data_IF_738935508420
#
_entry.id   IF_738935508420
#
_cell.length_a   1.000
_cell.length_b   1.000
_cell.length_c   1.000
_cell.angle_alpha   90.00
_cell.angle_beta   90.00
_cell.angle_gamma   90.00
#
_symmetry.space_group_name_H-M   'P 1'
#
loop_
_entity.id
_entity.type
_entity.pdbx_description
1 polymer ?
#
# COMPACT_ATOMS: atom_id res chain seq x y z
N UNK A 1 1.67 27.52 -3.98
CA UNK A 1 1.74 26.96 -5.68
C UNK A 1 0.68 25.49 -4.90
N UNK A 2 0.00 24.90 -5.94
CA UNK A 2 -0.49 23.98 -5.79
C UNK A 2 0.01 22.77 -5.60
N UNK A 3 -0.25 21.87 -4.32
CA UNK A 3 0.85 20.80 -4.39
C UNK A 3 0.71 19.56 -5.13
N UNK A 4 2.36 19.45 -5.62
CA UNK A 4 2.21 18.61 -6.19
C UNK A 4 1.59 16.58 -6.11
N UNK A 5 0.90 16.25 -7.20
CA UNK A 5 0.46 14.69 -6.74
C UNK A 5 1.15 14.35 -7.90
N UNK A 6 2.08 12.80 -6.60
CA UNK A 6 2.72 12.11 -6.78
C UNK A 6 2.17 10.64 -7.47
N UNK A 7 1.95 9.89 -8.49
CA UNK A 7 1.45 8.78 -8.85
C UNK A 7 2.47 7.35 -9.10
N UNK A 8 3.42 7.99 -9.46
CA UNK A 8 5.26 7.24 -9.67
C UNK A 8 6.24 7.74 -8.64
N UNK A 9 5.95 6.75 -7.63
CA UNK A 9 6.23 6.71 -6.70
C UNK A 9 6.44 5.42 -5.51
N UNK A 10 7.33 5.17 -4.15
CA UNK A 10 6.50 4.44 -3.15
C UNK A 10 5.96 4.83 -2.53
N UNK A 11 4.61 4.50 -2.16
CA UNK A 11 3.62 4.80 -1.13
C UNK A 11 3.55 3.08 -0.40
N UNK A 12 4.14 3.88 1.19
CA UNK A 12 3.66 3.06 2.15
C UNK A 12 2.34 2.98 2.29
N UNK A 13 1.75 1.64 2.60
CA UNK A 13 0.34 1.43 3.34
C UNK A 13 0.74 1.44 5.07
N UNK A 14 0.58 2.31 5.28
CA UNK A 14 0.52 3.08 6.63
C UNK A 14 -0.45 1.84 7.59
N UNK A 15 0.57 1.19 8.72
CA UNK A 15 0.04 0.49 9.62
C UNK A 15 -0.71 2.07 10.75
N UNK A 16 -1.78 1.57 11.76
CA UNK A 16 -1.94 2.14 12.31
C UNK A 16 -2.19 1.71 14.02
N UNK A 17 -1.47 2.47 14.88
CA UNK A 17 -1.14 1.65 16.05
C UNK A 17 -2.23 2.14 16.80
N UNK A 18 -2.52 0.78 17.71
CA UNK A 18 -3.73 0.57 18.98
C UNK A 18 -3.69 0.90 20.02
N UNK A 19 -4.08 1.74 21.09
CA UNK A 19 -4.05 1.14 22.52
C UNK A 19 -4.24 0.20 22.92
N UNK A 20 -4.38 -0.42 24.10
CA UNK A 20 -5.11 -1.91 24.95
C UNK A 20 -6.64 -1.95 24.78
N UNK A 21 -7.60 -0.58 24.52
CA UNK A 21 -8.35 -0.69 24.37
C UNK A 21 -9.15 -0.47 23.01
N UNK A 22 -8.16 -1.05 21.96
CA UNK A 22 -8.36 -0.90 20.45
C UNK A 22 -8.42 0.54 19.74
N UNK A 23 -8.52 1.82 20.74
CA UNK A 23 -8.08 2.92 20.50
C UNK A 23 -6.95 3.34 19.50
N UNK A 24 -7.30 4.32 18.52
CA UNK A 24 -6.43 4.67 17.61
C UNK A 24 -5.07 5.47 18.57
N UNK A 25 -4.27 5.15 18.59
CA UNK A 25 -3.01 5.45 19.51
C UNK A 25 -2.76 6.83 18.82
N UNK A 26 -3.23 7.86 18.86
CA UNK A 26 -2.78 9.07 17.71
C UNK A 26 -1.40 9.92 17.75
N UNK A 27 -0.87 9.78 19.25
CA UNK A 27 0.58 10.27 19.25
C UNK A 27 1.27 9.41 18.72
N UNK A 28 1.48 8.10 18.92
CA UNK A 28 1.97 7.09 18.34
C UNK A 28 2.04 7.23 16.72
N UNK A 29 1.28 7.89 16.41
CA UNK A 29 0.70 7.43 14.84
C UNK A 29 1.18 8.82 14.10
N UNK A 30 0.97 9.56 14.33
CA UNK A 30 1.84 10.92 14.46
C UNK A 30 3.36 11.32 14.13
N UNK A 31 4.21 10.43 15.29
CA UNK A 31 5.26 10.41 15.07
C UNK A 31 5.85 9.23 13.99
N UNK A 32 5.07 8.33 14.02
CA UNK A 32 5.60 7.04 12.74
C UNK A 32 5.29 7.95 11.63
N UNK A 33 4.07 8.53 11.33
CA UNK A 33 4.18 9.56 9.90
C UNK A 33 5.32 10.20 9.81
N UNK A 34 5.63 10.84 10.73
CA UNK A 34 6.84 12.04 10.37
C UNK A 34 8.35 11.16 10.20
N UNK A 35 8.55 9.87 10.89
CA UNK A 35 9.45 9.26 10.14
C UNK A 35 9.08 8.49 8.91
N UNK A 36 8.12 8.41 8.57
CA UNK A 36 7.89 7.85 7.21
C UNK A 36 7.99 9.12 6.10
N UNK A 37 7.54 10.41 6.59
CA UNK A 37 7.51 11.57 5.97
C UNK A 37 9.24 12.08 5.20
N UNK A 38 9.96 11.67 6.52
CA UNK A 38 11.82 11.65 6.53
C UNK A 38 12.24 10.99 5.21
N UNK A 39 11.66 10.09 4.43
CA UNK A 39 11.87 9.78 3.92
C UNK A 39 11.33 10.60 2.40
N UNK A 40 10.83 11.71 2.17
CA UNK A 40 10.23 12.31 1.36
C UNK A 40 11.35 12.22 -0.16
N UNK A 41 12.40 12.89 -0.02
CA UNK A 41 13.41 13.16 -0.87
C UNK A 41 14.33 12.18 -1.26
N UNK A 42 13.88 10.43 -0.39
CA UNK A 42 14.59 9.00 -0.93
C UNK A 42 13.20 8.01 -1.78
N UNK A 43 12.43 8.97 -2.40
CA UNK A 43 11.16 8.37 -2.98
C UNK A 43 10.33 7.70 -2.65
N UNK A 44 9.75 8.21 -1.13
CA UNK A 44 8.42 8.12 -0.96
C UNK A 44 7.61 9.70 -1.29
N UNK A 45 6.91 9.79 -1.86
CA UNK A 45 6.56 10.95 -2.13
C UNK A 45 4.70 11.37 -2.04
N UNK A 46 4.40 10.07 -1.29
CA UNK A 46 3.20 9.59 -0.78
C UNK A 46 2.36 8.81 0.24
N UNK A 47 1.67 8.35 0.69
CA UNK A 47 0.94 7.16 1.74
C UNK A 47 -0.18 7.04 1.06
N UNK A 48 -0.33 6.12 1.93
CA UNK A 48 -2.01 4.86 1.85
C UNK A 48 -2.27 5.29 2.80
N UNK A 49 -3.00 5.38 3.41
CA UNK A 49 -3.85 4.87 4.68
C UNK A 49 -5.33 4.41 4.35
N UNK A 50 -5.70 3.66 5.18
CA UNK A 50 -6.74 3.00 4.97
C UNK A 50 -7.09 1.77 4.19
N UNK A 51 -5.24 1.53 4.28
CA UNK A 51 -5.34 0.00 3.05
C UNK A 51 -5.69 -1.03 3.98
N UNK A 52 -5.69 -2.27 3.43
CA UNK A 52 -5.44 -3.51 4.09
C UNK A 52 -4.32 -3.61 5.23
N UNK A 53 -2.97 -3.07 5.44
CA UNK A 53 -2.52 -2.79 6.08
C UNK A 53 -2.52 -1.77 7.09
N UNK A 54 -3.30 -1.22 6.87
CA UNK A 54 -4.02 0.16 7.70
C UNK A 54 -5.44 -0.38 8.76
N UNK A 55 -5.62 -1.98 8.13
CA UNK A 55 -6.73 -2.62 9.02
C UNK A 55 -8.50 -1.89 8.51
N UNK A 56 -8.54 -1.26 7.39
CA UNK A 56 -9.76 -0.47 7.27
C UNK A 56 -11.25 -0.94 7.17
N UNK A 57 -10.88 -2.91 7.15
CA UNK A 57 -12.26 -3.51 7.52
C UNK A 57 -12.27 -3.29 8.97
N UNK A 58 -11.38 -3.63 10.03
CA UNK A 58 -11.52 -2.90 11.37
C UNK A 58 -11.61 -1.80 11.86
N UNK A 59 -11.73 -0.78 10.97
CA UNK A 59 -12.14 0.41 11.52
C UNK A 59 -13.69 0.84 11.47
N UNK A 60 -14.18 1.94 12.27
CA UNK A 60 -15.20 2.21 11.92
C UNK A 60 -15.09 3.56 11.01
N UNK A 61 -16.52 3.82 10.53
CA UNK A 61 -16.12 4.92 9.29
C UNK A 61 -15.91 6.09 9.80
N UNK A 62 -15.90 6.55 11.37
CA UNK A 62 -15.41 7.67 11.65
C UNK A 62 -13.87 7.72 12.15
N UNK A 63 -13.88 6.52 12.39
CA UNK A 63 -12.32 6.01 12.48
C UNK A 63 -11.42 6.12 11.22
N UNK A 64 -11.59 5.61 9.97
CA UNK A 64 -11.40 6.15 8.98
C UNK A 64 -10.89 7.68 8.68
N UNK A 65 -12.05 7.96 8.69
CA UNK A 65 -12.09 9.65 8.41
C UNK A 65 -10.87 10.28 9.07
N UNK A 66 -10.74 10.01 10.50
CA UNK A 66 -9.97 10.46 11.04
C UNK A 66 -8.19 9.77 11.03
N UNK A 67 -8.04 8.99 10.75
CA UNK A 67 -6.95 7.98 9.92
C UNK A 67 -6.64 9.26 8.77
N UNK A 68 -7.64 9.85 8.10
CA UNK A 68 -7.12 10.72 6.72
C UNK A 68 -6.52 11.84 7.37
N UNK A 69 -7.62 12.63 8.12
CA UNK A 69 -7.42 13.44 8.67
C UNK A 69 -5.89 13.63 9.44
N UNK A 70 -5.42 12.85 9.83
CA UNK A 70 -3.86 12.74 10.52
C UNK A 70 -2.68 12.42 9.78
N UNK A 71 -3.19 11.89 9.24
CA UNK A 71 -2.18 11.84 7.59
C UNK A 71 -1.97 12.80 6.67
N UNK A 72 -3.30 13.74 6.52
CA UNK A 72 -3.20 15.19 5.79
C UNK A 72 -2.58 16.18 6.80
N UNK A 73 -2.89 15.78 8.03
CA UNK A 73 -2.22 16.83 8.73
C UNK A 73 -0.25 17.18 9.47
N UNK A 74 -0.35 15.54 9.24
CA UNK A 74 1.30 15.44 9.16
C UNK A 74 1.98 15.32 8.19
N UNK A 75 1.52 14.82 6.94
CA UNK A 75 1.97 14.82 5.80
C UNK A 75 1.13 15.35 4.68
N UNK A 76 0.25 16.05 4.22
CA UNK A 76 -0.19 16.41 3.56
C UNK A 76 0.31 17.85 2.76
N UNK A 77 0.97 18.28 3.41
CA UNK A 77 1.79 20.03 3.04
C UNK A 77 3.07 19.41 1.31
N UNK A 78 3.43 18.12 1.77
CA UNK A 78 4.43 17.67 0.48
C UNK A 78 3.82 16.75 0.13
N UNK A 79 3.65 15.27 0.75
CA UNK A 79 3.03 14.16 0.53
C UNK A 79 1.76 13.74 0.06
N UNK A 80 1.54 12.88 -1.44
CA UNK A 80 0.32 12.62 -1.63
C UNK A 80 -0.28 11.55 -0.74
N UNK A 81 -1.52 12.12 -0.03
CA UNK A 81 -2.31 11.56 0.60
C UNK A 81 -3.67 10.34 -0.71
N UNK A 82 -3.68 9.55 -0.28
CA UNK A 82 -4.27 8.36 -0.86
C UNK A 82 -5.25 7.74 0.11
N UNK A 83 -6.39 7.36 0.27
CA UNK A 83 -7.01 7.00 1.52
C UNK A 83 -7.94 5.29 0.50
N UNK A 84 -8.00 4.49 1.21
CA UNK A 84 -8.11 2.84 0.99
C UNK A 84 -9.94 3.59 1.13
N UNK A 85 -10.39 3.11 -0.17
CA UNK A 85 -12.12 2.37 -0.26
C UNK A 85 -12.30 1.56 -0.38
N UNK A 86 -13.38 0.60 1.00
CA UNK A 86 -13.86 -0.42 1.05
C UNK A 86 -15.19 -0.68 1.16
N UNK A 87 -16.23 -0.65 -0.02
CA UNK A 87 -17.83 -0.81 0.69
C UNK A 87 -17.98 -2.15 -0.25
N UNK A 88 -19.03 -2.68 -0.07
CA UNK A 88 -19.75 -3.29 -0.87
C UNK A 88 -20.80 -2.67 -1.84
N UNK A 89 -21.04 -1.57 -1.96
CA UNK A 89 -22.12 -0.62 -2.54
C UNK A 89 -21.38 0.22 -3.62
N UNK A 90 -21.86 1.21 -4.49
CA UNK A 90 -21.52 2.37 -5.31
C UNK A 90 -21.48 3.26 -3.84
N UNK A 91 -22.87 3.45 -3.72
CA UNK A 91 -23.39 4.49 -3.05
C UNK A 91 -22.37 4.84 -1.90
N UNK A 92 -22.65 3.52 -1.22
CA UNK A 92 -21.36 4.14 -0.48
C UNK A 92 -19.62 4.62 -0.41
N UNK A 93 -19.29 4.03 -1.52
CA UNK A 93 -17.74 3.94 -1.85
C UNK A 93 -17.72 5.37 -2.32
N UNK A 94 -18.82 6.09 -3.36
CA UNK A 94 -18.74 7.24 -3.02
C UNK A 94 -18.99 8.02 -2.42
N UNK A 95 -19.93 8.17 -1.41
CA UNK A 95 -19.87 8.83 0.15
C UNK A 95 -18.47 8.64 0.82
N UNK A 96 -17.77 7.59 0.68
CA UNK A 96 -16.29 7.49 1.72
C UNK A 96 -15.23 7.55 0.84
N UNK A 97 -15.78 7.88 -0.61
CA UNK A 97 -14.15 9.07 -1.73
C UNK A 97 -14.71 10.20 -1.06
N UNK A 98 -16.13 10.82 -0.92
CA UNK A 98 -15.96 12.02 -0.08
C UNK A 98 -15.50 12.61 0.96
N UNK A 99 -15.94 11.84 1.61
CA UNK A 99 -15.29 11.95 3.12
C UNK A 99 -13.79 11.83 3.27
N UNK A 100 -13.43 11.38 2.26
CA UNK A 100 -11.93 11.00 2.30
C UNK A 100 -10.94 12.55 1.78
N UNK A 101 -12.21 12.71 0.55
CA UNK A 101 -11.65 14.22 -0.15
C UNK A 101 -11.64 15.37 0.55
N UNK A 102 -12.83 15.17 1.63
CA UNK A 102 -12.64 16.12 2.29
C UNK A 102 -11.91 16.34 3.96
N UNK A 103 -11.64 15.17 4.14
CA UNK A 103 -10.18 14.82 5.28
C UNK A 103 -9.21 15.03 4.68
N UNK A 104 -8.89 15.42 3.82
CA UNK A 104 -7.50 16.26 3.25
C UNK A 104 -6.82 15.01 1.69
N UNK A 105 -7.29 13.60 1.82
CA UNK A 105 -6.57 12.83 0.63
C UNK A 105 -6.71 13.87 -0.73
N UNK A 106 -5.98 13.45 -1.64
CA UNK A 106 -5.25 13.98 -2.40
C UNK A 106 -5.93 12.98 -3.71
N UNK A 107 -6.20 11.10 -3.62
CA UNK A 107 -6.72 10.20 -4.52
C UNK A 107 -7.38 9.51 -3.53
N UNK A 108 -7.37 8.24 -4.03
CA UNK A 108 -8.28 7.07 -3.53
C UNK A 108 -7.76 5.93 -3.95
N UNK A 109 -7.41 4.83 -3.27
CA UNK A 109 -6.82 3.57 -3.17
C UNK A 109 -8.46 2.54 -3.17
N UNK A 110 -9.42 2.52 -4.77
CA UNK A 110 -10.16 1.71 -4.68
C UNK A 110 -9.92 0.47 -4.90
N UNK A 111 -10.90 -0.14 -3.52
CA UNK A 111 -10.99 -2.01 -3.82
C UNK A 111 -12.40 -2.58 -4.21
N UNK A 112 -12.12 -3.69 -5.43
CA UNK A 112 -13.40 -4.01 -5.55
C UNK A 112 -14.44 -4.46 -4.62
N UNK A 113 -15.53 -4.24 -4.54
CA UNK A 113 -16.77 -5.09 -3.41
C UNK A 113 -16.63 -6.40 -3.33
N UNK A 114 -15.88 -6.65 -1.94
CA UNK A 114 -16.05 -8.48 -1.34
C UNK A 114 -16.61 -9.16 -2.30
N UNK A 115 -18.32 -8.99 -2.12
CA UNK A 115 -19.05 -9.83 -2.38
C UNK A 115 -18.66 -10.48 -3.94
N UNK A 116 -17.94 -9.84 -4.67
CA UNK A 116 -17.63 -10.10 -5.89
C UNK A 116 -16.70 -11.02 -5.83
N UNK A 117 -15.72 -11.52 -4.53
CA UNK A 117 -14.78 -12.51 -4.34
C UNK A 117 -15.60 -13.74 -4.08
N UNK A 118 -16.96 -13.75 -3.67
CA UNK A 118 -17.84 -15.00 -3.29
C UNK A 118 -18.88 -15.13 -4.86
N UNK A 119 -18.90 -13.99 -5.50
CA UNK A 119 -20.36 -14.80 -6.58
C UNK A 119 -19.76 -14.21 -7.76
N UNK A 120 -18.27 -13.24 -8.26
CA UNK A 120 -17.79 -13.01 -9.20
C UNK A 120 -18.88 -11.55 -9.49
N UNK A 121 -18.73 -10.99 -10.83
CA UNK A 121 -19.42 -9.53 -11.40
C UNK A 121 -19.69 -10.26 -12.74
N UNK A 122 -19.94 -9.06 -13.45
CA UNK A 122 -20.57 -9.44 -14.93
C UNK A 122 -18.98 -8.52 -15.30
N UNK A 123 -19.05 -8.38 -16.69
CA UNK A 123 -17.94 -8.25 -17.56
C UNK A 123 -17.81 -6.75 -17.51
N UNK A 124 -19.27 -6.12 -17.58
CA UNK A 124 -19.38 -4.15 -17.50
C UNK A 124 -19.07 -3.71 -16.24
N UNK A 125 -19.33 -4.61 -14.76
CA UNK A 125 -19.56 -4.41 -13.82
C UNK A 125 -18.18 -3.26 -13.18
N UNK A 126 -17.19 -3.89 -12.99
CA UNK A 126 -15.98 -3.18 -13.30
C UNK A 126 -15.92 -1.57 -13.58
N UNK A 127 -15.86 -1.69 -14.38
CA UNK A 127 -15.91 -0.28 -15.44
C UNK A 127 -16.85 0.60 -14.87
N UNK A 128 -18.36 0.67 -14.92
CA UNK A 128 -19.27 1.04 -14.43
C UNK A 128 -18.83 1.84 -12.96
N UNK A 129 -18.91 0.55 -12.39
CA UNK A 129 -18.33 0.63 -10.58
C UNK A 129 -17.31 1.88 -10.20
N UNK A 130 -16.15 2.10 -11.49
CA UNK A 130 -15.15 3.06 -10.92
C UNK A 130 -15.40 4.12 -11.97
N UNK A 131 -16.22 4.03 -13.02
CA UNK A 131 -16.79 5.10 -13.56
C UNK A 131 -17.69 6.05 -12.82
N UNK A 132 -18.67 5.68 -11.94
CA UNK A 132 -19.59 6.48 -10.98
C UNK A 132 -18.94 6.53 -9.61
N UNK A 133 -18.62 5.68 -9.14
CA UNK A 133 -16.67 6.11 -7.98
C UNK A 133 -15.73 7.61 -8.42
N UNK A 134 -15.71 7.34 -9.75
CA UNK A 134 -14.78 8.84 -10.46
C UNK A 134 -16.25 10.08 -10.42
N UNK A 135 -16.97 9.93 -10.76
CA UNK A 135 -17.79 11.37 -11.68
C UNK A 135 -18.66 11.52 -10.12
N UNK A 136 -18.90 10.17 -9.61
CA UNK A 136 -19.88 10.95 -7.91
C UNK A 136 -18.58 11.58 -6.87
N UNK A 137 -17.82 11.39 -6.65
CA UNK A 137 -16.89 11.95 -6.02
C UNK A 137 -15.58 13.04 -6.49
N UNK A 138 -15.88 12.87 -7.61
CA UNK A 138 -14.86 13.55 -8.39
C UNK A 138 -13.21 13.92 -7.66
N UNK A 139 -12.58 12.68 -7.67
CA UNK A 139 -11.31 12.25 -7.10
C UNK A 139 -10.27 11.47 -7.86
N UNK A 140 -9.09 11.61 -7.55
CA UNK A 140 -7.94 10.94 -8.25
C UNK A 140 -8.15 9.41 -7.67
N UNK A 141 -7.99 8.44 -8.85
CA UNK A 141 -8.26 6.83 -8.72
C UNK A 141 -6.96 6.12 -8.39
N UNK A 142 -6.29 5.24 -7.54
CA UNK A 142 -5.55 4.42 -7.51
C UNK A 142 -6.43 2.73 -7.85
N UNK A 143 -6.42 2.05 -8.66
CA UNK A 143 -7.48 0.83 -9.20
C UNK A 143 -6.51 -0.12 -8.37
N UNK A 144 -7.48 -1.09 -6.89
CA UNK A 144 -6.36 -2.06 -6.71
C UNK A 144 -6.83 -3.09 -7.30
N UNK A 145 -5.72 -3.52 -8.28
CA UNK A 145 -6.18 -4.76 -9.00
C UNK A 145 -5.85 -5.97 -7.95
N UNK A 146 -7.28 -7.23 -8.04
CA UNK A 146 -6.71 -8.32 -7.08
C UNK A 146 -6.00 -9.35 -7.75
N UNK A 147 -5.61 -10.20 -6.92
CA UNK A 147 -4.99 -11.11 -7.52
C UNK A 147 -5.98 -12.22 -8.92
N UNK A 148 -5.07 -12.64 -10.26
CA UNK A 148 -6.11 -12.91 -10.85
C UNK A 148 -6.67 -14.33 -11.16
N UNK A 149 -6.31 -14.92 -9.60
CA UNK A 149 -7.13 -15.93 -9.05
C UNK A 149 -8.17 -15.88 -8.48
N UNK A 150 -8.48 -14.89 -8.30
CA UNK A 150 -9.78 -14.07 -7.42
C UNK A 150 -10.75 -13.70 -8.59
N UNK A 151 -12.14 -14.00 -8.15
CA UNK A 151 -13.23 -13.39 -8.53
C UNK A 151 -13.46 -12.05 -9.12
N UNK A 152 -12.62 -11.36 -8.31
CA UNK A 152 -12.81 -9.93 -8.13
C UNK A 152 -11.38 -9.20 -9.45
N UNK A 153 -10.89 -10.15 -9.74
CA UNK A 153 -10.14 -9.68 -10.48
C UNK A 153 -10.53 -8.69 -11.90
N UNK A 154 -9.96 -7.69 -12.50
CA UNK A 154 -10.45 -7.42 -13.28
C UNK A 154 -9.66 -7.92 -14.54
N UNK A 155 -10.17 -7.96 -15.76
CA UNK A 155 -9.37 -8.56 -16.83
C UNK A 155 -8.89 -7.17 -17.37
N UNK A 156 -7.59 -7.37 -18.34
CA UNK A 156 -6.80 -6.26 -18.93
C UNK A 156 -7.25 -5.49 -19.71
N UNK A 157 -8.23 -6.09 -20.43
CA UNK A 157 -9.07 -5.60 -21.65
C UNK A 157 -9.63 -4.10 -20.94
N UNK A 158 -10.25 -4.79 -19.71
CA UNK A 158 -11.58 -3.67 -18.85
C UNK A 158 -10.57 -3.02 -17.97
N UNK A 159 -9.43 -2.74 -17.80
CA UNK A 159 -8.51 -1.67 -17.30
C UNK A 159 -8.00 -1.37 -18.10
N UNK A 160 -7.38 -1.21 -19.60
CA UNK A 160 -7.36 -0.34 -20.65
C UNK A 160 -8.81 0.93 -21.17
N UNK A 161 -9.55 -0.10 -21.02
CA UNK A 161 -10.96 0.45 -21.07
C UNK A 161 -10.88 1.96 -20.00
N UNK A 162 -10.77 1.22 -18.70
CA UNK A 162 -10.60 2.34 -17.31
C UNK A 162 -9.50 3.68 -17.88
N UNK A 163 -8.31 3.22 -17.75
CA UNK A 163 -7.46 3.89 -18.28
C UNK A 163 -7.82 4.82 -19.10
N UNK A 164 -8.57 4.79 -20.62
CA UNK A 164 -8.62 5.47 -21.87
C UNK A 164 -9.74 6.57 -21.58
N UNK A 165 -11.32 6.06 -20.95
CA UNK A 165 -12.45 6.31 -20.95
C UNK A 165 -12.55 7.58 -19.40
N UNK A 166 -11.60 7.03 -18.06
CA UNK A 166 -11.92 7.54 -16.72
C UNK A 166 -10.66 8.61 -16.59
N UNK A 167 -10.70 9.53 -16.57
CA UNK A 167 -9.53 10.63 -16.41
C UNK A 167 -9.51 10.64 -15.28
N UNK A 168 -9.84 10.38 -14.20
CA UNK A 168 -9.64 10.16 -12.49
C UNK A 168 -8.59 9.16 -12.32
N UNK A 169 -8.58 7.99 -13.46
CA UNK A 169 -7.55 6.71 -12.71
C UNK A 169 -6.36 7.25 -13.56
N UNK A 170 -5.64 7.34 -12.65
CA UNK A 170 -3.83 7.86 -12.47
C UNK A 170 -3.23 6.81 -12.32
N UNK A 171 -3.26 5.92 -11.62
CA UNK A 171 -2.71 4.64 -11.38
C UNK A 171 -3.64 3.24 -11.15
N UNK A 172 -2.45 2.09 -11.56
CA UNK A 172 -3.17 0.53 -11.20
C UNK A 172 -2.19 -0.25 -10.08
N UNK A 173 -2.78 -0.32 -8.96
CA UNK A 173 -1.84 -1.00 -8.31
C UNK A 173 -1.94 -2.87 -8.52
N UNK A 174 -0.94 -3.03 -9.25
CA UNK A 174 -1.13 -4.36 -9.75
C UNK A 174 -0.81 -5.85 -8.81
N UNK A 175 -1.94 -6.39 -8.41
CA UNK A 175 -2.26 -7.20 -7.91
C UNK A 175 -1.97 -8.68 -8.17
N UNK A 176 -2.07 -8.88 -9.21
CA UNK A 176 -1.87 -10.36 -9.81
C UNK A 176 -0.12 -11.00 -9.74
N UNK A 177 -0.59 -11.90 -8.85
CA UNK A 177 0.83 -12.96 -8.41
C UNK A 177 1.51 -13.66 -9.38
N UNK A 178 0.24 -14.23 -10.43
CA UNK A 178 0.76 -15.03 -11.52
C UNK A 178 1.77 -14.74 -12.77
N UNK A 179 3.20 -14.78 -12.72
CA UNK A 179 4.27 -14.11 -13.34
C UNK A 179 3.78 -14.06 -14.77
N UNK A 180 3.49 -14.77 -15.27
CA UNK A 180 2.91 -14.86 -16.91
C UNK A 180 1.91 -14.03 -17.33
N UNK A 181 1.05 -14.20 -16.07
CA UNK A 181 -0.38 -12.76 -16.36
C UNK A 181 0.23 -11.41 -15.94
N UNK A 182 0.78 -11.27 -15.14
CA UNK A 182 1.40 -10.23 -14.56
C UNK A 182 2.70 -9.61 -15.32
N UNK A 183 3.66 -9.81 -16.13
CA UNK A 183 4.47 -9.87 -16.74
C UNK A 183 3.86 -9.24 -18.37
N UNK A 184 2.75 -9.87 -18.58
CA UNK A 184 1.64 -9.70 -19.81
C UNK A 184 1.00 -8.63 -19.52
N UNK A 185 0.35 -8.31 -18.44
CA UNK A 185 -0.63 -7.29 -18.14
C UNK A 185 0.35 -6.15 -18.32
N UNK A 186 1.34 -6.08 -17.46
CA UNK A 186 2.11 -5.11 -17.03
C UNK A 186 2.84 -4.11 -18.75
N UNK A 187 3.25 -4.96 -19.84
CA UNK A 187 3.38 -4.83 -20.96
C UNK A 187 2.80 -4.11 -21.67
N UNK A 188 1.00 -4.80 -21.78
CA UNK A 188 0.25 -4.31 -22.63
C UNK A 188 -0.04 -3.36 -21.92
N UNK A 189 -0.37 -3.13 -21.02
CA UNK A 189 -1.01 -1.21 -20.15
C UNK A 189 0.27 -0.52 -20.53
N UNK A 190 1.14 -0.64 -20.49
CA UNK A 190 2.68 0.60 -20.90
C UNK A 190 2.61 0.90 -22.43
N UNK A 191 2.06 -0.55 -23.34
CA UNK A 191 1.89 0.45 -24.90
C UNK A 191 0.39 1.14 -24.71
N UNK A 192 -0.57 0.81 -23.96
CA UNK A 192 -1.89 1.02 -24.38
C UNK A 192 -2.38 2.24 -23.72
N UNK A 193 -1.07 2.21 -22.79
CA UNK A 193 -2.01 3.44 -21.29
C UNK A 193 -0.21 4.01 -21.05
N UNK A 194 0.47 4.33 -21.82
CA UNK A 194 1.95 4.77 -21.17
C UNK A 194 1.52 5.75 -20.01
N UNK A 195 0.98 6.92 -19.85
CA UNK A 195 0.88 7.94 -19.15
C UNK A 195 0.35 7.15 -17.44
N UNK A 196 -0.55 6.29 -17.53
CA UNK A 196 -0.85 5.83 -16.21
C UNK A 196 0.73 4.96 -15.44
N UNK A 197 0.09 4.99 -14.55
CA UNK A 197 1.40 4.47 -13.48
C UNK A 197 1.09 3.14 -12.90
N UNK A 198 2.20 2.23 -13.25
CA UNK A 198 2.17 1.05 -12.84
C UNK A 198 2.54 0.87 -11.85
N UNK A 199 2.09 0.33 -10.54
CA UNK A 199 2.77 -0.07 -9.06
C UNK A 199 2.57 -1.14 -8.75
N UNK A 200 3.73 -1.99 -8.20
CA UNK A 200 3.25 -3.21 -7.51
C UNK A 200 3.13 -3.60 -6.14
N UNK A 201 2.73 -4.15 -5.61
CA UNK A 201 1.92 -5.10 -4.33
C UNK A 201 2.63 -6.12 -3.89
N UNK A 202 4.26 -6.58 -4.33
CA UNK A 202 4.79 -7.99 -3.93
C UNK A 202 5.55 -7.53 -3.27
N UNK A 203 4.88 -7.24 -1.91
CA UNK A 203 5.95 -7.63 -0.14
C UNK A 203 6.85 -8.52 -0.13
N UNK A 204 6.25 -9.80 -0.97
CA UNK A 204 6.94 -11.22 -0.89
C UNK A 204 8.09 -11.63 -1.93
N UNK A 205 7.92 -10.74 -2.86
CA UNK A 205 8.36 -10.72 -4.19
C UNK A 205 8.83 -9.28 -5.17
N UNK A 206 9.09 -8.17 -3.92
CA UNK A 206 9.27 -6.83 -4.42
C UNK A 206 10.17 -6.37 -5.46
N UNK A 207 11.60 -7.44 -5.67
CA UNK A 207 12.39 -6.52 -6.25
C UNK A 207 11.94 -8.67 -7.60
N UNK A 208 12.10 -8.25 -7.44
CA UNK A 208 11.32 -9.69 -9.17
C UNK A 208 10.22 -8.64 -9.79
N UNK A 209 9.21 -8.07 -9.30
CA UNK A 209 8.10 -7.42 -9.45
C UNK A 209 8.03 -6.24 -9.88
N UNK A 210 9.59 -5.47 -9.80
CA UNK A 210 9.82 -4.27 -10.51
C UNK A 210 10.56 -4.48 -11.64
N UNK A 211 11.15 -5.69 -11.97
CA UNK A 211 11.78 -6.10 -13.34
C UNK A 211 11.19 -5.54 -14.65
N UNK A 212 9.72 -5.88 -14.52
CA UNK A 212 8.88 -5.31 -16.02
C UNK A 212 8.60 -3.99 -16.47
N UNK A 213 9.97 -2.93 -15.23
CA UNK A 213 9.17 -1.08 -15.55
C UNK A 213 8.16 -0.92 -14.61
N UNK A 214 8.18 -1.45 -13.80
CA UNK A 214 7.19 -0.27 -12.83
C UNK A 214 7.39 0.94 -12.47
N UNK A 215 6.85 1.75 -11.79
CA UNK A 215 6.87 2.81 -11.76
C UNK A 215 6.79 3.55 -10.03
N UNK A 216 6.66 2.18 -9.27
CA UNK A 216 6.92 2.27 -8.08
C UNK A 216 6.54 1.17 -7.23
N UNK A 217 6.18 1.25 -5.90
CA UNK A 217 5.44 0.41 -5.19
C UNK A 217 4.14 0.90 -3.96
N UNK A 218 3.10 -0.06 -4.04
CA UNK A 218 2.45 0.13 -3.06
C UNK A 218 2.35 -0.75 -2.17
N UNK A 219 2.87 -0.83 -0.46
CA UNK A 219 3.34 -2.06 -0.23
C UNK A 219 3.50 -1.70 1.37
N UNK A 220 3.00 -2.77 2.49
CA UNK A 220 3.29 -2.58 3.88
C UNK A 220 4.98 -2.72 4.40
N UNK A 221 5.56 -2.99 3.13
CA UNK A 221 7.12 -2.63 3.59
C UNK A 221 7.76 -1.23 3.96
N UNK A 222 7.31 -0.46 2.92
CA UNK A 222 7.65 1.10 2.93
C UNK A 222 7.44 1.52 3.94
N UNK A 223 6.03 1.06 5.18
CA UNK A 223 5.68 1.71 5.99
C UNK A 223 6.50 0.99 7.15
N UNK A 224 7.14 -0.52 6.64
CA UNK A 224 8.23 -0.93 8.10
C UNK A 224 9.32 -0.20 7.98
N UNK A 225 10.14 -0.98 6.79
CA UNK A 225 11.64 -1.08 6.80
C UNK A 225 11.75 -0.28 5.50
N UNK A 226 11.33 1.47 5.73
CA UNK A 226 11.78 2.61 4.59
C UNK A 226 13.02 2.01 3.91
N UNK A 227 13.89 2.27 4.62
CA UNK A 227 15.31 2.24 4.62
C UNK A 227 16.32 0.98 3.73
N UNK A 228 15.41 0.22 3.60
CA UNK A 228 15.77 -1.08 2.71
C UNK A 228 15.21 -0.74 1.49
N UNK A 229 13.83 -0.09 1.57
CA UNK A 229 12.98 -0.63 0.40
C UNK A 229 13.71 0.78 -0.56
N UNK A 230 13.76 2.11 0.00
CA UNK A 230 14.11 3.41 -0.43
C UNK A 230 15.77 2.75 -1.56
N UNK A 231 16.65 2.43 -0.99
CA UNK A 231 17.93 2.37 -1.64
C UNK A 231 17.64 1.20 -2.85
N UNK A 232 16.90 0.41 -2.41
CA UNK A 232 16.63 -0.79 -3.70
C UNK A 232 15.97 -0.41 -4.69
N UNK A 233 14.82 0.57 -4.62
CA UNK A 233 14.09 1.05 -5.38
C UNK A 233 15.19 1.76 -6.69
N UNK A 234 15.60 2.80 -5.79
CA UNK A 234 16.66 3.57 -6.76
C UNK A 234 17.66 2.41 -7.90
N UNK A 235 18.15 1.40 -7.39
CA UNK A 235 18.70 1.02 -8.17
C UNK A 235 17.95 -0.01 -9.18
N UNK A 236 16.60 -0.27 -8.89
CA UNK A 236 15.37 -1.01 -10.08
C UNK A 236 15.14 -0.30 -10.90
N UNK A 237 14.80 1.51 -10.39
CA UNK A 237 14.72 2.41 -11.01
C UNK A 237 15.23 2.94 -11.99
N UNK A 238 17.15 3.04 -12.05
CA UNK A 238 17.39 3.30 -13.07
C UNK A 238 18.33 2.33 -13.23
N UNK A 239 17.93 1.20 -14.33
CA UNK A 239 18.90 0.41 -14.50
C UNK A 239 19.95 0.34 -15.29
N UNK A 240 20.64 1.77 -15.83
CA UNK A 240 21.77 2.12 -16.59
C UNK A 240 22.77 2.59 -15.58
N UNK A 241 22.20 2.84 -14.47
CA UNK A 241 23.29 3.43 -13.46
C UNK A 241 24.12 2.39 -12.67
N UNK A 242 23.09 1.49 -12.75
CA UNK A 242 23.22 0.25 -11.68
C UNK A 242 23.21 -1.14 -12.27
N UNK A 243 24.27 -2.30 -11.38
CA UNK A 243 24.56 -3.58 -12.11
C UNK A 243 23.75 -4.79 -11.46
N UNK A 244 23.20 -6.04 -12.04
CA UNK A 244 22.32 -6.63 -11.89
C UNK A 244 22.99 -7.44 -10.23
N UNK A 245 24.38 -7.14 -10.46
CA UNK A 245 24.85 -7.31 -8.77
C UNK A 245 24.08 -6.45 -7.84
N UNK A 246 24.50 -5.47 -7.71
CA UNK A 246 23.75 -4.37 -7.06
C UNK A 246 22.36 -4.68 -6.59
N UNK A 247 21.48 -4.63 -7.48
CA UNK A 247 19.88 -5.68 -7.10
C UNK A 247 19.66 -6.86 -7.06
N UNK A 248 20.84 -7.95 -7.22
CA UNK A 248 21.00 -8.67 -6.39
C UNK A 248 21.01 -9.05 -4.90
N UNK A 249 21.98 -8.18 -4.50
CA UNK A 249 22.40 -7.87 -2.58
C UNK A 249 21.53 -7.06 -2.10
N UNK A 250 20.68 -6.15 -2.94
CA UNK A 250 19.42 -5.62 -1.98
C UNK A 250 18.50 -6.70 -1.93
N UNK A 251 17.86 -7.48 -3.09
CA UNK A 251 17.59 -8.63 -2.68
C UNK A 251 17.18 -9.64 -1.99
N UNK A 252 18.54 -10.10 -1.60
CA UNK A 252 19.08 -11.01 -0.54
C UNK A 252 18.35 -10.36 0.52
N UNK A 253 19.11 -8.69 0.73
CA UNK A 253 19.00 -8.42 2.16
C UNK A 253 16.98 -8.31 2.43
N UNK A 254 16.15 -7.79 1.37
CA UNK A 254 15.13 -8.06 1.51
C UNK A 254 14.29 -9.41 1.74
N UNK A 255 15.08 -10.38 1.27
CA UNK A 255 14.02 -11.68 1.41
C UNK A 255 14.20 -12.10 3.37
N UNK A 256 15.25 -12.08 3.63
CA UNK A 256 14.88 -12.71 5.02
C UNK A 256 13.94 -11.93 5.68
N UNK A 257 13.46 -10.30 5.62
CA UNK A 257 12.61 -9.61 6.61
C UNK A 257 10.83 -9.84 5.78
N UNK A 258 11.28 -10.70 4.09
CA UNK A 258 10.00 -10.81 3.39
C UNK A 258 9.72 -12.17 3.96
N UNK A 259 10.55 -13.29 4.43
CA UNK A 259 10.11 -14.43 4.78
C UNK A 259 9.59 -14.44 6.00
N UNK A 260 9.72 -13.61 6.73
CA UNK A 260 9.87 -13.48 7.75
C UNK A 260 8.25 -12.70 8.75
N UNK A 261 7.84 -12.25 7.41
CA UNK A 261 6.53 -11.43 7.67
C UNK A 261 5.46 -12.01 6.90
N UNK A 262 5.91 -12.88 5.67
CA UNK A 262 4.93 -13.18 4.47
C UNK A 262 5.10 -15.01 4.40
N UNK A 263 6.05 -15.14 4.94
CA UNK A 263 6.25 -17.02 5.12
C UNK A 263 6.26 -17.21 3.86
N UNK A 264 6.65 -16.33 3.01
CA UNK A 264 7.00 -17.48 1.19
C UNK A 264 5.65 -17.36 0.47
N UNK A 265 4.42 -16.47 0.71
CA UNK A 265 3.20 -16.85 0.25
C UNK A 265 2.53 -15.59 0.34
N UNK A 266 1.29 -15.88 0.25
CA UNK A 266 0.71 -14.48 0.03
C UNK A 266 0.21 -13.72 1.49
N UNK A 267 -0.04 -12.33 1.21
CA UNK A 267 -0.50 -11.74 2.29
C UNK A 267 -1.58 -12.24 2.68
N UNK A 268 -1.64 -12.19 4.45
CA UNK A 268 -2.76 -12.28 5.31
C UNK A 268 -2.90 -11.54 6.50
N UNK A 269 -3.81 -11.94 7.02
CA UNK A 269 -4.40 -10.82 8.15
C UNK A 269 -2.89 -10.89 9.37
N UNK A 270 -2.52 -12.23 9.52
CA UNK A 270 -1.15 -12.30 10.57
C UNK A 270 -0.10 -11.70 9.57
N UNK A 271 0.48 -11.67 8.60
CA UNK A 271 1.54 -11.32 7.66
C UNK A 271 1.01 -9.89 8.15
N UNK A 272 0.51 -9.34 8.42
CA UNK A 272 -0.37 -7.46 9.15
C UNK A 272 0.08 -7.23 10.45
N UNK A 273 0.29 -8.60 11.10
CA UNK A 273 0.51 -8.19 12.34
C UNK A 273 2.11 -8.75 12.73
N UNK A 274 2.73 -9.56 11.95
CA UNK A 274 4.02 -9.43 11.52
C UNK A 274 4.77 -8.05 11.37
N UNK A 275 3.55 -7.31 10.17
CA UNK A 275 4.86 -5.48 10.11
C UNK A 275 4.08 -5.08 11.94
N UNK A 276 3.38 -5.52 12.14
CA UNK A 276 3.00 -4.21 13.60
C UNK A 276 4.39 -5.16 14.11
N UNK A 277 4.36 -6.38 14.57
CA UNK A 277 5.57 -6.59 15.39
C UNK A 277 6.83 -5.81 15.27
N UNK A 278 7.17 -6.12 13.75
CA UNK A 278 8.78 -5.76 13.36
C UNK A 278 8.74 -4.20 13.41
N UNK A 279 7.49 -3.21 13.78
CA UNK A 279 7.89 -2.00 13.75
C UNK A 279 7.64 -1.75 16.02
N UNK A 280 7.05 -2.57 16.78
CA UNK A 280 7.81 -3.01 17.77
C UNK A 280 8.90 -3.18 18.28
N UNK A 281 9.26 -4.27 17.58
CA UNK A 281 10.82 -4.73 17.61
C UNK A 281 11.95 -3.61 16.93
N UNK A 282 11.38 -2.93 16.10
CA UNK A 282 11.88 -1.74 16.00
C UNK A 282 11.87 -0.38 16.72
N UNK A 283 10.91 -0.45 17.48
CA UNK A 283 10.71 0.91 18.80
C UNK A 283 10.13 1.81 18.24
N UNK A 284 8.98 1.43 17.00
CA UNK A 284 8.79 2.42 16.16
C UNK A 284 7.21 2.66 16.64
N UNK A 285 6.65 1.30 17.31
CA UNK A 285 5.54 1.33 18.12
C UNK A 285 5.49 0.20 19.35
N UNK A 286 4.37 0.63 20.77
CA UNK A 286 4.69 0.30 21.56
C UNK A 286 3.50 -0.84 21.65
N UNK A 287 2.84 -1.42 20.70
CA UNK A 287 1.44 -2.64 20.23
C UNK A 287 1.94 -2.89 19.26
N UNK A 288 1.55 -4.21 18.94
CA UNK A 288 1.88 -5.13 17.63
C UNK A 288 0.23 -5.50 17.70
N UNK A 289 -0.93 -4.77 18.52
CA UNK A 289 -2.28 -5.03 18.29
C UNK A 289 -3.26 -4.90 17.49
N UNK A 290 -3.57 -5.77 16.97
CA UNK A 290 -5.09 -5.33 15.61
C UNK A 290 -6.06 -5.74 16.13
N UNK A 291 -6.92 -5.51 15.07
CA UNK A 291 -8.53 -5.56 15.52
C UNK A 291 -8.69 -7.00 15.23
N UNK A 292 -9.86 -7.58 16.27
CA UNK A 292 -10.14 -8.74 16.02
C UNK A 292 -11.08 -8.93 14.98
N UNK A 293 -10.65 -10.13 14.42
CA UNK A 293 -10.62 -11.41 14.69
C UNK A 293 -8.98 -11.40 14.14
N UNK A 294 -8.04 -11.25 13.87
CA UNK A 294 -6.64 -11.16 13.95
C UNK A 294 -6.18 -11.50 15.98
N UNK A 295 -5.59 -13.02 15.91
CA UNK A 295 -4.92 -13.07 17.15
C UNK A 295 -3.85 -12.54 17.83
N UNK A 296 -3.44 -12.31 18.32
CA UNK A 296 -2.18 -11.88 19.19
C UNK A 296 -1.22 -13.12 18.81
N UNK A 297 0.26 -12.76 17.82
CA UNK A 297 1.13 -13.74 17.24
C UNK A 297 1.63 -14.56 18.87
N UNK A 298 1.84 -15.77 18.30
CA UNK A 298 2.88 -16.61 19.17
C UNK A 298 4.25 -16.05 19.27
N UNK A 299 5.08 -16.78 20.06
CA UNK A 299 6.77 -16.10 20.49
C UNK A 299 7.14 -16.67 19.37
N UNK A 300 6.91 -17.94 18.65
CA UNK A 300 7.97 -18.20 17.61
C UNK A 300 7.36 -17.07 16.32
N UNK A 301 6.69 -17.03 15.74
CA UNK A 301 6.41 -16.19 15.19
C UNK A 301 7.35 -14.51 15.00
N UNK A 302 6.83 -13.83 16.68
CA UNK A 302 7.86 -12.99 16.93
C UNK A 302 9.30 -13.43 17.24
N UNK A 303 9.69 -14.22 16.87
CA UNK A 303 10.92 -14.96 17.08
C UNK A 303 11.55 -14.38 15.59
N UNK A 304 10.47 -15.21 14.39
CA UNK A 304 10.77 -14.97 12.98
C UNK A 304 11.00 -13.76 12.60
N UNK A 305 10.18 -12.94 13.27
CA UNK A 305 10.62 -11.84 13.14
C UNK A 305 11.47 -11.08 13.30
N UNK A 306 11.96 -11.09 14.65
CA UNK A 306 13.44 -10.82 14.74
C UNK A 306 14.35 -11.12 14.37
N UNK A 307 14.59 -12.75 14.07
CA UNK A 307 15.69 -13.31 12.96
C UNK A 307 15.74 -12.48 11.56
N UNK A 308 14.71 -12.07 10.57
CA UNK A 308 14.35 -11.50 9.83
C UNK A 308 14.86 -10.11 10.00
N UNK A 309 14.94 -9.22 11.08
CA UNK A 309 15.28 -7.86 11.27
C UNK A 309 16.81 -8.29 11.03
N UNK A 310 17.22 -9.05 12.08
CA UNK A 310 18.75 -9.18 12.47
C UNK A 310 19.24 -9.68 10.68
N UNK A 311 18.84 -10.58 10.35
CA UNK A 311 19.74 -10.80 8.62
C UNK A 311 19.47 -9.87 7.85
N UNK A 312 18.08 -9.05 7.88
CA UNK A 312 18.47 -7.75 7.10
C UNK A 312 19.01 -6.63 7.50
N UNK A 313 19.79 -6.50 8.59
CA UNK A 313 20.66 -5.61 9.03
C UNK A 313 19.62 -4.43 9.34
N UNK A 314 18.25 -4.64 10.05
CA UNK A 314 17.72 -3.60 10.82
C UNK A 314 17.93 -3.20 12.17
N UNK A 315 18.05 -2.30 12.60
CA UNK A 315 17.76 -1.57 13.69
C UNK A 315 16.59 -1.32 14.26
N UNK A 316 17.18 -0.72 15.64
CA UNK A 316 16.03 -0.47 16.40
C UNK A 316 15.70 1.08 15.79
N UNK A 317 14.87 2.17 15.48
CA UNK A 317 14.66 3.42 15.72
C UNK A 317 14.98 4.25 16.88
N UNK A 318 15.60 5.39 16.82
CA UNK A 318 15.07 6.19 17.58
C UNK A 318 14.13 7.52 17.20
N UNK A 319 12.47 7.52 18.25
CA UNK A 319 11.66 7.87 17.74
C UNK A 319 11.60 9.46 18.67
N UNK A 320 12.27 9.73 19.32
CA UNK A 320 12.56 10.54 20.15
C UNK A 320 12.68 11.67 19.06
N UNK A 321 13.14 12.05 18.08
CA UNK A 321 13.50 13.13 17.14
C UNK A 321 11.70 13.02 16.45
N UNK A 322 11.00 12.34 16.19
CA UNK A 322 9.83 12.45 15.85
C UNK A 322 8.37 12.86 16.79
N UNK A 323 8.41 12.59 18.01
CA UNK A 323 7.64 12.72 18.90
C UNK A 323 7.28 13.95 19.27
N UNK A 324 7.99 15.26 18.84
CA UNK A 324 7.72 16.82 19.13
C UNK A 324 6.70 17.45 18.05
#
# INVERSE_FOLDING_TARGET
MAKVKHFKTIFPAVSVPLKDDYSINEKEFRAYLRWIKSFYDKGIQGLVCNGHTGEITGLSRAERKRVVEICSEECGDIMTIISGINCENTIESIEMAKEAKEAGADGILLMPPHMWLRFGMSDDAPFQYIKDVAEGADIDIIIHLYPATSKANYPVQTLIKMCKEIDHVKCIKMGTRVTSIYEHDVRLLRQECPDISLITCHDETLCVSWFPGMDGALIGFAGCVPELICPAWEVFKDPESHTLKEAQAWSDRIYHISQAIYGGGQPSGEAHARLKEALVQRKVFTSALMRKPVLPLGQEEKDWVALGLKHSQLPAIDMSEFEK
#
